data_IF_542686701480
#
_entry.id   IF_542686701480
#
_cell.length_a   1.000
_cell.length_b   1.000
_cell.length_c   1.000
_cell.angle_alpha   90.00
_cell.angle_beta   90.00
_cell.angle_gamma   90.00
#
_symmetry.space_group_name_H-M   'P 1'
#
loop_
_entity.id
_entity.type
_entity.pdbx_description
1 polymer ?
#
# COMPACT_ATOMS: atom_id res chain seq x y z
N UNK A 1 -6.83 -9.94 0.47
CA UNK A 1 -6.23 -8.27 1.07
C UNK A 1 -5.10 -7.76 -0.35
N UNK A 2 -5.01 -6.77 -0.03
CA UNK A 2 -3.49 -5.64 -1.00
C UNK A 2 -3.58 -4.89 0.12
N UNK A 3 -2.00 -4.74 -0.29
CA UNK A 3 -1.73 -3.15 0.32
C UNK A 3 -1.17 -2.13 -0.80
N UNK A 4 -1.14 -0.81 -0.38
CA UNK A 4 -0.82 0.31 -1.43
C UNK A 4 0.39 0.51 -0.73
N UNK A 5 1.81 0.81 -1.11
CA UNK A 5 2.41 1.73 -0.22
C UNK A 5 3.13 3.23 -1.12
N UNK A 6 3.27 3.95 0.02
CA UNK A 6 3.92 5.39 -0.57
C UNK A 6 4.67 5.72 0.86
N UNK A 7 5.59 6.51 0.11
CA UNK A 7 6.17 7.37 1.11
C UNK A 7 6.75 9.09 1.05
N UNK A 8 6.64 9.83 1.74
CA UNK A 8 6.64 11.27 1.67
C UNK A 8 7.29 12.02 2.66
N UNK A 9 6.95 13.08 2.44
CA UNK A 9 8.10 14.69 3.08
C UNK A 9 7.45 15.47 4.33
N UNK A 10 5.99 14.77 4.86
CA UNK A 10 5.20 15.95 5.65
C UNK A 10 4.06 14.48 5.94
N UNK A 11 3.83 15.11 7.82
CA UNK A 11 2.90 13.91 8.25
C UNK A 11 1.84 15.07 8.25
N UNK A 12 1.84 16.15 8.17
CA UNK A 12 0.70 17.19 8.47
C UNK A 12 -0.94 16.75 7.72
N UNK A 13 -0.60 17.12 5.98
CA UNK A 13 -1.34 16.59 5.42
C UNK A 13 -1.85 14.71 5.12
N UNK A 14 -0.81 14.00 5.67
CA UNK A 14 -1.22 12.63 5.51
C UNK A 14 -2.04 12.45 6.86
N UNK A 15 -1.57 13.13 8.19
CA UNK A 15 -2.79 12.67 8.70
C UNK A 15 -3.51 13.18 8.69
N UNK A 16 -3.99 14.40 8.26
CA UNK A 16 -5.07 15.30 8.13
C UNK A 16 -6.30 14.50 7.20
N UNK A 17 -5.52 13.64 6.15
CA UNK A 17 -6.45 13.18 5.38
C UNK A 17 -6.77 11.55 5.88
N UNK A 18 -5.95 11.16 6.45
CA UNK A 18 -5.74 9.55 7.24
C UNK A 18 -7.02 9.90 8.46
N UNK A 19 -7.15 10.93 9.28
CA UNK A 19 -7.71 11.27 10.20
C UNK A 19 -8.92 11.91 10.53
N UNK A 20 -9.63 11.97 8.83
CA UNK A 20 -10.76 12.68 7.91
C UNK A 20 -11.92 12.50 8.42
N UNK A 21 -12.35 12.34 10.42
CA UNK A 21 -13.79 12.16 10.74
C UNK A 21 -14.96 12.39 9.92
N UNK A 22 -15.06 14.08 9.70
CA UNK A 22 -15.84 14.00 9.20
C UNK A 22 -16.62 13.68 7.83
N UNK A 23 -15.62 13.06 6.82
CA UNK A 23 -15.84 12.87 5.60
C UNK A 23 -15.85 11.07 5.02
N UNK A 24 -14.64 10.41 6.24
CA UNK A 24 -14.45 9.10 6.40
C UNK A 24 -14.95 8.12 7.36
N UNK A 25 -15.55 9.08 8.58
CA UNK A 25 -16.10 8.32 9.32
C UNK A 25 -15.01 7.24 10.08
N UNK A 26 -13.74 7.99 10.35
CA UNK A 26 -12.77 7.74 10.73
C UNK A 26 -12.64 7.27 12.33
N UNK A 27 -11.58 5.98 12.78
CA UNK A 27 -11.39 5.41 13.69
C UNK A 27 -10.00 5.09 13.96
N UNK A 28 -9.28 5.94 14.89
CA UNK A 28 -8.25 5.53 15.50
C UNK A 28 -8.03 3.83 16.49
N UNK A 29 -7.31 2.64 15.51
CA UNK A 29 -7.40 1.51 16.03
C UNK A 29 -6.18 0.55 16.64
N UNK A 30 -5.44 1.58 16.70
CA UNK A 30 -3.75 1.19 16.83
C UNK A 30 -2.69 2.68 17.08
N UNK A 31 -2.15 2.49 17.87
CA UNK A 31 -0.77 3.47 18.01
C UNK A 31 0.12 2.97 18.79
N UNK A 32 1.24 3.40 18.56
CA UNK A 32 2.90 3.04 19.48
C UNK A 32 3.58 4.52 19.46
N UNK A 33 3.97 5.06 20.19
CA UNK A 33 4.97 5.80 20.38
C UNK A 33 4.66 7.45 20.07
N UNK A 34 2.87 7.75 19.56
CA UNK A 34 2.23 9.08 19.16
C UNK A 34 1.25 8.85 19.97
N UNK A 35 0.96 10.63 20.64
CA UNK A 35 0.48 10.89 21.03
C UNK A 35 -1.03 11.63 20.07
N UNK A 36 -2.26 10.58 20.34
CA UNK A 36 -3.51 10.53 19.70
C UNK A 36 -4.09 11.26 19.75
N UNK A 37 -4.67 12.26 20.78
CA UNK A 37 -5.36 13.58 21.33
C UNK A 37 -5.86 14.38 19.69
N UNK A 38 -5.20 14.98 19.21
CA UNK A 38 -5.18 15.32 18.24
C UNK A 38 -4.57 15.29 17.04
N UNK A 39 -5.00 15.78 15.73
CA UNK A 39 -4.27 15.18 14.53
C UNK A 39 -2.80 16.63 14.64
N UNK A 40 -2.61 17.62 15.39
CA UNK A 40 -1.99 18.22 16.00
C UNK A 40 -1.09 17.65 16.70
N UNK A 41 -0.99 16.94 18.20
CA UNK A 41 -0.70 16.15 18.09
C UNK A 41 -0.09 14.76 17.51
N UNK A 42 -0.55 13.98 17.02
CA UNK A 42 0.01 12.80 16.35
C UNK A 42 0.98 13.48 15.44
N UNK A 43 1.20 14.60 14.51
CA UNK A 43 2.43 15.23 13.71
C UNK A 43 3.39 15.76 14.79
N UNK A 44 3.15 16.27 16.09
CA UNK A 44 4.29 16.73 16.67
C UNK A 44 5.13 15.84 17.29
N UNK A 45 4.31 14.73 17.27
CA UNK A 45 5.03 13.18 18.29
C UNK A 45 5.92 13.15 16.72
N UNK A 46 5.30 12.38 15.45
CA UNK A 46 6.27 11.99 14.45
C UNK A 46 7.21 13.09 14.24
N UNK A 47 7.14 14.60 14.26
CA UNK A 47 7.98 15.44 13.76
C UNK A 47 9.35 15.33 15.35
N UNK A 48 8.86 15.16 16.09
CA UNK A 48 10.10 14.93 17.16
C UNK A 48 10.91 13.95 17.01
N UNK A 49 10.31 12.78 16.92
CA UNK A 49 11.52 11.79 16.45
C UNK A 49 11.96 11.78 14.76
N UNK A 50 11.45 12.35 13.52
CA UNK A 50 11.96 12.60 12.71
C UNK A 50 13.20 13.78 12.62
N UNK A 51 13.33 14.39 14.03
CA UNK A 51 14.36 15.31 13.95
C UNK A 51 15.81 14.74 14.20
N UNK A 52 15.64 13.47 14.89
CA UNK A 52 16.70 12.17 14.70
C UNK A 52 17.77 12.37 13.41
N UNK A 53 17.19 12.53 12.40
CA UNK A 53 17.57 11.94 11.11
C UNK A 53 17.18 13.13 10.16
N UNK A 54 17.62 14.38 10.07
CA UNK A 54 17.41 15.41 9.73
C UNK A 54 17.87 14.99 8.05
N UNK A 55 18.88 13.98 7.44
CA UNK A 55 19.42 14.20 6.54
C UNK A 55 18.68 13.10 5.81
N UNK A 56 17.53 12.33 6.40
CA UNK A 56 16.42 11.39 5.59
C UNK A 56 15.05 12.80 5.17
N UNK A 57 14.86 12.59 3.89
CA UNK A 57 14.16 13.45 3.27
C UNK A 57 12.62 13.08 3.18
N UNK A 58 12.45 11.38 3.08
CA UNK A 58 11.52 11.05 2.55
C UNK A 58 10.92 10.15 3.84
N UNK A 59 11.22 10.31 5.18
CA UNK A 59 11.03 9.79 6.53
C UNK A 59 9.72 9.97 6.65
N UNK A 60 8.27 10.36 6.51
CA UNK A 60 7.15 9.38 6.27
C UNK A 60 6.73 8.39 5.78
N UNK A 61 6.51 6.98 6.07
CA UNK A 61 5.47 6.04 5.98
C UNK A 61 4.45 5.71 5.54
N UNK A 62 3.74 5.65 4.47
CA UNK A 62 2.02 5.62 4.73
C UNK A 62 1.90 4.16 3.47
N UNK A 63 0.72 2.94 4.29
CA UNK A 63 0.58 1.89 3.40
C UNK A 63 -1.04 2.04 4.08
N UNK A 64 -1.93 1.36 2.35
CA UNK A 64 -3.35 1.22 3.00
C UNK A 64 -3.30 -0.25 2.87
N UNK A 65 -3.92 -0.98 3.49
CA UNK A 65 -4.53 -2.27 3.50
C UNK A 65 -5.79 -1.97 3.28
N UNK A 66 -6.14 -2.58 2.30
CA UNK A 66 -7.47 -3.14 1.42
C UNK A 66 -7.98 -4.50 1.96
N UNK A 67 -9.32 -5.10 2.30
CA UNK A 67 -9.82 -6.23 2.64
C UNK A 67 -10.73 -6.39 1.50
N UNK A 68 -11.08 -7.61 1.18
CA UNK A 68 -12.16 -8.30 0.73
C UNK A 68 -13.32 -7.57 1.16
N UNK A 69 -14.16 -7.71 0.20
CA UNK A 69 -15.75 -7.06 0.81
C UNK A 69 -16.69 -8.43 1.01
N UNK A 70 -16.45 -9.66 0.80
CA UNK A 70 -16.71 -10.75 1.58
C UNK A 70 -16.03 -11.37 2.59
N UNK A 71 -15.21 -10.67 3.52
CA UNK A 71 -14.34 -10.79 4.29
C UNK A 71 -15.12 -9.52 5.82
N UNK A 72 -15.76 -8.66 5.59
CA UNK A 72 -16.55 -7.55 5.79
C UNK A 72 -17.02 -8.29 7.40
N UNK A 73 -17.94 -9.18 7.22
CA UNK A 73 -18.41 -9.57 8.71
C UNK A 73 -17.04 -10.30 9.77
N UNK A 74 -16.19 -10.35 9.28
CA UNK A 74 -15.01 -10.51 10.17
C UNK A 74 -14.22 -9.60 10.70
N UNK A 75 -13.96 -8.25 9.79
CA UNK A 75 -13.22 -7.24 10.34
C UNK A 75 -13.74 -6.51 11.47
N UNK A 76 -13.45 -6.72 12.53
CA UNK A 76 -13.25 -6.00 13.59
C UNK A 76 -12.27 -5.15 13.71
N UNK A 77 -12.17 -3.56 14.84
CA UNK A 77 -10.94 -2.64 14.76
C UNK A 77 -9.98 -3.66 15.03
N UNK A 78 -9.79 -4.79 16.79
CA UNK A 78 -8.39 -5.27 17.02
C UNK A 78 -8.10 -6.68 15.86
N UNK A 79 -8.90 -7.05 15.13
CA UNK A 79 -8.59 -8.10 13.99
C UNK A 79 -7.54 -6.89 12.78
N UNK A 80 -8.34 -6.15 12.37
CA UNK A 80 -7.76 -4.93 11.71
C UNK A 80 -6.19 -4.78 11.89
N UNK A 81 -6.29 -4.22 12.99
CA UNK A 81 -5.25 -3.73 13.79
C UNK A 81 -4.57 -4.49 14.12
N UNK A 82 -4.48 -6.07 13.95
CA UNK A 82 -3.59 -6.86 14.93
C UNK A 82 -2.93 -7.62 13.17
N UNK A 83 -3.62 -7.88 12.36
CA UNK A 83 -3.22 -7.80 10.57
C UNK A 83 -2.36 -7.07 10.09
N UNK A 84 -2.99 -5.34 10.85
CA UNK A 84 -1.84 -4.40 9.85
C UNK A 84 -0.27 -4.63 10.27
N UNK A 85 -0.26 -5.01 11.92
CA UNK A 85 0.90 -5.04 12.81
C UNK A 85 1.61 -5.90 12.12
N UNK A 86 1.38 -7.54 12.41
CA UNK A 86 1.67 -8.22 11.35
C UNK A 86 2.24 -7.89 9.51
N UNK A 87 1.49 -6.94 9.38
CA UNK A 87 1.95 -6.79 7.86
C UNK A 87 3.22 -5.95 8.62
N UNK A 88 3.38 -4.67 9.23
CA UNK A 88 4.56 -4.01 9.43
C UNK A 88 5.89 -4.92 9.46
N UNK A 89 5.11 -6.08 10.74
CA UNK A 89 6.45 -6.51 11.15
C UNK A 89 7.08 -7.21 10.40
N UNK A 90 6.51 -8.17 9.14
CA UNK A 90 6.66 -8.71 8.01
C UNK A 90 8.01 -7.97 6.99
N UNK A 91 7.28 -6.86 6.81
CA UNK A 91 7.91 -5.90 6.33
C UNK A 91 9.73 -5.00 7.03
N UNK A 92 9.85 -5.47 8.41
CA UNK A 92 10.83 -5.06 9.03
C UNK A 92 10.20 -3.56 9.69
N UNK A 93 9.21 -3.41 9.38
CA UNK A 93 8.69 -2.05 10.22
C UNK A 93 8.71 -2.10 11.31
N UNK A 94 9.95 -2.48 12.26
CA UNK A 94 9.38 -2.36 13.65
C UNK A 94 10.48 -0.86 14.21
N UNK A 95 9.86 -0.94 15.84
CA UNK A 95 10.73 -0.21 16.44
C UNK A 95 10.86 1.22 15.96
N UNK A 96 9.58 1.61 15.41
CA UNK A 96 8.67 3.23 15.34
C UNK A 96 7.83 3.50 15.80
N UNK A 97 7.48 4.84 15.73
CA UNK A 97 6.21 5.33 15.90
C UNK A 97 5.04 4.87 14.40
N UNK A 98 3.67 4.42 15.24
CA UNK A 98 2.73 4.43 14.16
C UNK A 98 1.77 4.72 14.52
N UNK A 99 0.63 5.63 14.06
CA UNK A 99 -1.00 5.10 14.19
C UNK A 99 -1.58 4.40 12.97
N UNK A 100 -2.29 3.78 13.26
CA UNK A 100 -3.47 2.71 12.27
C UNK A 100 -4.90 3.59 12.39
N UNK A 101 -5.29 3.84 11.02
CA UNK A 101 -6.89 4.55 10.73
C UNK A 101 -7.22 3.58 10.11
N UNK A 102 -8.73 3.03 10.46
CA UNK A 102 -9.58 2.84 9.89
C UNK A 102 -11.02 3.24 9.16
N UNK A 103 -10.80 3.14 8.14
CA UNK A 103 -11.85 4.48 7.13
C UNK A 103 -13.62 3.10 7.25
N UNK A 104 -14.59 4.30 7.19
CA UNK A 104 -15.78 3.91 6.48
C UNK A 104 -16.54 4.19 5.41
N UNK A 105 -15.98 5.29 4.60
CA UNK A 105 -15.52 5.70 3.12
C UNK A 105 -16.40 4.77 2.24
N UNK A 106 -15.83 3.50 2.39
CA UNK A 106 -15.76 2.56 0.93
C UNK A 106 -16.45 1.74 1.66
N UNK A 107 -17.08 0.57 0.74
CA UNK A 107 -17.89 -0.64 1.06
C UNK A 107 -17.25 -1.67 1.18
N UNK A 108 -15.69 -1.74 1.23
CA UNK A 108 -14.61 -2.69 1.31
C UNK A 108 -13.96 -2.20 2.75
N UNK A 109 -13.55 -2.99 3.98
CA UNK A 109 -12.36 -2.72 5.18
C UNK A 109 -11.16 -2.27 4.54
N UNK A 110 -10.85 -0.77 4.95
CA UNK A 110 -9.49 -0.66 5.00
C UNK A 110 -9.14 0.63 5.74
N UNK A 111 -7.43 0.05 5.82
CA UNK A 111 -6.87 0.92 7.08
C UNK A 111 -6.02 1.65 6.42
N UNK A 112 -5.43 2.75 7.02
CA UNK A 112 -4.55 3.86 6.94
C UNK A 112 -3.36 3.61 7.98
N UNK A 113 -1.82 2.96 7.34
CA UNK A 113 -1.10 3.20 8.18
C UNK A 113 -0.07 4.11 8.01
N UNK A 114 -0.04 5.18 8.94
CA UNK A 114 1.17 6.01 9.42
C UNK A 114 2.24 5.51 9.80
N UNK A 115 3.61 5.93 9.55
CA UNK A 115 4.61 5.60 10.53
C UNK A 115 5.62 6.24 10.75
N UNK A 116 6.89 6.05 11.20
CA UNK A 116 7.92 7.28 10.90
C UNK A 116 8.84 6.42 10.58
N UNK A 117 9.60 6.99 9.04
CA UNK A 117 10.76 5.90 8.53
C UNK A 117 12.05 5.94 9.51
N UNK A 118 11.94 6.87 10.62
CA UNK A 118 13.28 7.02 11.18
C UNK A 118 12.62 5.82 12.70
N UNK A 119 13.25 4.91 13.14
CA UNK A 119 13.18 4.02 14.03
C UNK A 119 13.37 5.10 15.77
N UNK A 120 13.34 4.13 16.84
CA UNK A 120 13.14 4.86 17.99
C UNK A 120 14.73 5.02 18.31
N UNK A 121 15.64 4.24 17.31
CA UNK A 121 16.74 4.47 17.81
C UNK A 121 18.12 5.45 16.41
N UNK A 122 17.04 6.21 15.95
CA UNK A 122 17.54 7.07 15.27
C UNK A 122 17.86 6.61 13.54
N UNK A 123 17.45 5.45 13.13
CA UNK A 123 17.77 4.70 12.15
C UNK A 123 16.93 4.56 11.10
N UNK A 124 17.25 4.70 9.91
CA UNK A 124 16.43 5.01 8.55
C UNK A 124 15.44 3.53 8.58
N UNK A 125 14.62 3.60 8.85
CA UNK A 125 13.93 2.50 8.23
C UNK A 125 13.74 2.31 6.78
N UNK A 126 14.15 1.53 6.10
CA UNK A 126 14.33 0.52 4.37
C UNK A 126 12.88 1.01 3.93
N UNK A 127 12.98 2.28 3.49
CA UNK A 127 11.91 2.55 2.76
C UNK A 127 11.45 2.18 1.44
N UNK A 128 11.95 0.90 1.09
CA UNK A 128 11.64 0.34 -0.07
C UNK A 128 10.44 0.24 -0.45
N UNK A 129 9.54 0.88 -1.91
CA UNK A 129 8.71 0.40 -2.39
C UNK A 129 8.49 -0.52 -3.11
N UNK A 130 9.15 -1.96 -2.53
CA UNK A 130 9.28 -2.92 -2.96
C UNK A 130 7.86 -3.52 -2.89
N UNK A 131 7.06 -2.96 -4.21
CA UNK A 131 5.66 -3.64 -4.55
C UNK A 131 6.04 -5.37 -4.03
N UNK A 132 6.52 -6.11 -5.19
CA UNK A 132 6.74 -7.42 -5.02
C UNK A 132 6.94 -8.14 -3.55
N UNK A 133 7.77 -7.94 -2.80
CA UNK A 133 8.01 -8.21 -1.37
C UNK A 133 6.41 -8.13 -0.73
N UNK A 134 6.08 -6.74 -0.80
CA UNK A 134 4.71 -6.31 0.04
C UNK A 134 3.40 -7.33 -0.65
N UNK A 135 3.24 -8.00 -2.01
CA UNK A 135 2.34 -8.56 -2.55
C UNK A 135 2.74 -10.17 -1.54
N UNK A 136 4.13 -10.48 -2.01
CA UNK A 136 4.61 -11.90 -0.94
C UNK A 136 3.73 -11.80 0.46
N UNK A 137 4.17 -10.75 1.34
CA UNK A 137 3.52 -10.24 2.84
C UNK A 137 1.91 -10.78 2.70
N UNK A 138 1.43 -9.71 2.16
CA UNK A 138 -0.16 -9.70 1.91
C UNK A 138 -0.82 -11.06 1.44
N UNK A 139 0.05 -11.51 0.33
CA UNK A 139 -0.39 -13.14 -0.13
C UNK A 139 -0.15 -14.23 1.16
N UNK A 140 0.55 -14.00 1.67
CA UNK A 140 1.12 -15.45 2.93
C UNK A 140 -0.40 -14.94 4.10
N UNK A 141 -0.31 -13.49 4.52
CA UNK A 141 -1.27 -12.82 5.92
C UNK A 141 -2.64 -13.48 4.64
N UNK A 142 -3.47 -13.15 3.73
CA UNK A 142 -4.28 -13.51 3.10
C UNK A 142 -5.08 -14.83 3.59
N UNK A 143 -3.44 -15.91 3.40
CA UNK A 143 -3.71 -17.56 3.99
C UNK A 143 -3.64 -17.75 4.96
N UNK A 144 -2.99 -17.18 5.74
CA UNK A 144 -3.06 -17.17 7.08
C UNK A 144 -3.82 -17.06 8.17
N UNK A 145 -4.76 -16.01 8.03
CA UNK A 145 -5.69 -15.14 8.77
C UNK A 145 -6.93 -15.73 7.72
N UNK A 146 -7.02 -16.81 6.79
CA UNK A 146 -8.56 -17.16 6.02
C UNK A 146 -9.11 -16.19 5.56
N UNK A 147 -8.40 -15.20 5.04
CA UNK A 147 -9.15 -13.79 4.41
C UNK A 147 -9.39 -14.20 2.97
N UNK A 148 -10.05 -13.35 2.29
CA UNK A 148 -10.23 -13.68 0.83
C UNK A 148 -9.37 -13.10 -0.06
N UNK A 149 -9.21 -13.81 -0.98
CA UNK A 149 -8.57 -13.39 -2.49
C UNK A 149 -8.92 -12.35 -3.23
N UNK A 150 -9.00 -11.36 -3.39
CA UNK A 150 -9.31 -10.15 -4.29
C UNK A 150 -9.01 -11.48 -5.87
N UNK A 151 -9.88 -10.99 -6.51
CA UNK A 151 -9.77 -11.27 -7.89
C UNK A 151 -8.65 -11.09 -8.90
N UNK A 152 -7.86 -11.79 -9.47
CA UNK A 152 -6.59 -11.48 -10.35
C UNK A 152 -6.98 -10.46 -11.39
N UNK A 153 -5.76 -10.08 -12.12
CA UNK A 153 -6.12 -9.56 -13.32
C UNK A 153 -6.74 -10.14 -14.58
N UNK A 154 -7.08 -11.56 -14.60
CA UNK A 154 -7.55 -12.44 -15.55
C UNK A 154 -9.58 -12.04 -15.54
N UNK A 155 -9.67 -12.01 -13.92
CA UNK A 155 -11.10 -12.07 -13.76
C UNK A 155 -11.56 -10.59 -13.53
N UNK A 156 -11.18 -9.77 -13.75
CA UNK A 156 -11.62 -8.14 -13.83
C UNK A 156 -12.14 -7.96 -14.92
N UNK A 157 -13.49 -7.67 -14.87
CA UNK A 157 -14.50 -6.99 -16.00
C UNK A 157 -14.15 -6.04 -16.37
N UNK A 158 -13.33 -6.13 -17.65
CA UNK A 158 -13.36 -5.16 -18.66
C UNK A 158 -13.72 -4.14 -19.19
N UNK A 159 -15.49 -4.41 -19.03
CA UNK A 159 -16.23 -2.95 -19.96
C UNK A 159 -16.05 -2.25 -19.46
N UNK A 160 -16.21 -2.52 -17.53
CA UNK A 160 -16.07 -1.49 -16.64
C UNK A 160 -14.69 -0.43 -16.26
N UNK A 161 -13.70 -0.88 -16.99
CA UNK A 161 -12.48 0.27 -16.75
C UNK A 161 -12.58 1.18 -17.49
N UNK A 162 -12.54 2.44 -17.28
CA UNK A 162 -12.25 3.79 -17.65
C UNK A 162 -11.07 4.16 -17.67
N UNK A 163 -10.80 5.12 -18.31
CA UNK A 163 -9.08 5.59 -18.16
C UNK A 163 -7.85 5.22 -18.22
N UNK A 164 -7.02 5.48 -17.14
CA UNK A 164 -5.89 4.71 -17.32
C UNK A 164 -5.93 3.20 -16.74
N UNK A 165 -6.82 3.16 -16.24
CA UNK A 165 -7.08 1.41 -15.59
C UNK A 165 -7.38 0.23 -16.97
N UNK A 166 -8.47 1.26 -18.20
CA UNK A 166 -8.48 0.72 -18.98
C UNK A 166 -7.21 0.47 -20.47
N UNK A 167 -6.71 1.43 -20.03
CA UNK A 167 -5.49 1.23 -20.99
C UNK A 167 -4.50 0.22 -20.17
N UNK A 168 -4.33 0.10 -19.10
CA UNK A 168 -3.40 -0.66 -18.15
C UNK A 168 -3.91 -2.12 -18.47
N UNK A 169 -5.10 -2.33 -18.30
CA UNK A 169 -5.64 -3.56 -18.84
C UNK A 169 -5.77 -4.07 -20.18
N UNK A 170 -5.64 -3.09 -20.68
CA UNK A 170 -5.37 -3.21 -22.94
C UNK A 170 -4.37 -3.45 -23.01
N UNK A 171 -2.56 -3.14 -22.20
CA UNK A 171 -1.81 -3.47 -22.61
C UNK A 171 -1.69 -4.62 -21.60
N UNK A 172 -1.66 -5.09 -20.84
CA UNK A 172 -1.78 -6.65 -19.82
C UNK A 172 -2.17 -7.70 -20.96
N UNK A 173 -3.93 -7.55 -21.46
CA UNK A 173 -4.12 -8.53 -22.38
C UNK A 173 -3.23 -8.19 -23.40
N UNK A 174 -3.09 -7.52 -24.44
CA UNK A 174 -2.28 -7.04 -25.70
C UNK A 174 -0.75 -8.24 -25.42
N UNK A 175 -0.18 -7.53 -24.60
CA UNK A 175 1.04 -8.36 -24.11
C UNK A 175 0.84 -9.93 -23.79
N UNK A 176 0.32 -10.17 -23.05
CA UNK A 176 -0.16 -11.50 -22.47
C UNK A 176 -0.46 -12.34 -23.34
N UNK A 177 -1.29 -12.04 -24.17
CA UNK A 177 -1.38 -12.78 -25.90
C UNK A 177 -0.41 -13.14 -26.74
N UNK A 178 0.42 -11.57 -26.88
CA UNK A 178 2.02 -12.03 -27.43
C UNK A 178 2.60 -12.71 -26.75
N UNK A 179 2.97 -12.82 -25.39
CA UNK A 179 3.82 -13.45 -24.74
C UNK A 179 4.11 -14.90 -25.14
N UNK A 180 2.53 -15.56 -25.05
CA UNK A 180 2.13 -16.65 -25.30
C UNK A 180 2.68 -17.54 -26.51
N UNK A 181 3.57 -16.98 -27.57
CA UNK A 181 3.42 -16.87 -29.15
C UNK A 181 5.09 -16.36 -29.70
N UNK A 182 5.59 -15.60 -28.41
CA UNK A 182 6.65 -15.62 -28.80
C UNK A 182 7.99 -16.04 -27.66
N UNK A 183 9.20 -16.32 -28.75
CA UNK A 183 9.95 -17.19 -27.85
C UNK A 183 11.78 -16.83 -28.07
N UNK A 184 11.58 -15.45 -28.45
CA UNK A 184 12.54 -14.42 -28.54
C UNK A 184 12.30 -13.02 -28.39
N UNK A 185 13.32 -12.04 -27.99
CA UNK A 185 13.26 -10.90 -27.75
C UNK A 185 12.96 -9.78 -29.22
N UNK A 186 13.09 -9.93 -30.23
CA UNK A 186 13.14 -9.85 -31.24
C UNK A 186 11.66 -10.11 -31.93
N UNK A 187 11.56 -10.92 -31.83
CA UNK A 187 9.79 -11.31 -32.48
C UNK A 187 9.07 -10.99 -31.67
N UNK A 188 9.02 -10.66 -30.15
CA UNK A 188 8.30 -9.96 -29.35
C UNK A 188 8.15 -8.72 -29.05
N UNK A 189 9.03 -7.91 -29.89
CA UNK A 189 9.53 -6.46 -30.09
C UNK A 189 8.57 -5.79 -30.75
N UNK A 190 8.81 -6.92 -32.32
CA UNK A 190 8.26 -6.56 -33.66
C UNK A 190 6.78 -6.64 -33.48
N UNK A 191 6.47 -8.00 -33.11
CA UNK A 191 4.97 -8.36 -32.77
C UNK A 191 4.27 -6.80 -31.96
N UNK A 192 4.82 -6.80 -30.72
CA UNK A 192 4.12 -5.52 -30.21
C UNK A 192 4.45 -3.97 -30.82
N UNK A 193 5.28 -3.88 -31.55
CA UNK A 193 5.28 -2.65 -32.16
C UNK A 193 4.10 -2.53 -33.65
N UNK A 194 4.20 -3.64 -34.14
CA UNK A 194 2.64 -4.08 -35.08
C UNK A 194 1.25 -3.42 -34.40
N UNK A 195 1.38 -3.35 -32.59
CA UNK A 195 0.17 -3.29 -32.42
C UNK A 195 0.16 -2.23 -31.52
N UNK A 196 1.59 -1.17 -32.16
CA UNK A 196 1.56 0.11 -31.64
C UNK A 196 2.28 0.66 -30.26
N UNK A 197 2.72 -0.60 -29.44
CA UNK A 197 3.40 -1.17 -28.18
C UNK A 197 5.13 -0.96 -28.63
N UNK A 198 5.30 0.30 -28.35
CA UNK A 198 6.88 0.14 -28.09
C UNK A 198 7.83 -0.55 -26.95
N UNK A 199 8.68 -1.01 -27.12
CA UNK A 199 9.55 -1.56 -26.11
C UNK A 199 10.78 -1.42 -25.74
N UNK A 200 11.10 -0.49 -24.90
CA UNK A 200 12.35 0.12 -24.06
C UNK A 200 13.27 -0.92 -23.10
N UNK A 201 14.84 -1.37 -23.54
CA UNK A 201 15.02 -1.56 -22.60
C UNK A 201 16.19 -0.80 -22.12
N UNK A 202 15.86 -0.58 -20.67
CA UNK A 202 16.81 0.30 -19.59
C UNK A 202 17.80 -0.68 -18.84
N UNK A 203 18.89 -0.36 -19.26
CA UNK A 203 19.96 -0.87 -18.26
C UNK A 203 19.89 -0.16 -16.73
N UNK A 204 19.80 -1.89 -15.79
CA UNK A 204 19.19 -1.50 -14.29
C UNK A 204 20.73 -0.91 -13.90
#
# INVERSE_FOLDING_TARGET
>A
MIAQINTGRGFGGLVNYANDIAHKNTVIIASAGVSTTTNATIVASFKAQARMRPSLKNFVGHISLSFHPDDTPRLTNEFMAEVAKEYLRRRGIVNTQFVIFRHHDQPHGHVHVVYNRIDNDGNAIKGDCNFRASAAVTKALTREYGLTFGKGKRDVRRSHLKGRDAVKYQLYDTISAVLSHCHDWQTLRTTLAARGITMHFVQG
#
